data_IF_394433417658
#
_entry.id   IF_394433417658
#
_cell.length_a   1.000
_cell.length_b   1.000
_cell.length_c   1.000
_cell.angle_alpha   90.00
_cell.angle_beta   90.00
_cell.angle_gamma   90.00
#
_symmetry.space_group_name_H-M   'P 1'
#
loop_
_entity.id
_entity.type
_entity.pdbx_description
1 polymer ?
#
# COMPACT_ATOMS: atom_id res chain seq x y z
N UNK A 1 6.20 15.21 10.51
CA UNK A 1 5.48 14.36 10.22
C UNK A 1 6.09 13.16 10.17
N UNK A 2 5.20 12.10 11.28
CA UNK A 2 5.74 10.88 11.61
C UNK A 2 4.62 9.64 10.67
N UNK A 3 5.44 9.10 9.84
CA UNK A 3 4.82 7.86 9.38
C UNK A 3 4.53 6.81 9.77
N UNK A 4 3.33 6.43 11.10
CA UNK A 4 3.11 5.44 12.26
C UNK A 4 3.31 3.85 11.53
N UNK A 5 4.49 3.18 12.02
CA UNK A 5 4.51 2.32 11.98
C UNK A 5 4.34 1.24 12.88
N UNK A 6 3.41 -0.42 12.39
CA UNK A 6 3.89 -0.79 11.33
C UNK A 6 2.78 -1.00 10.38
N UNK A 7 3.55 -1.30 9.24
CA UNK A 7 2.95 -0.76 8.09
C UNK A 7 2.28 -2.37 7.05
N UNK A 8 1.06 -1.85 6.55
CA UNK A 8 0.73 -2.62 5.45
C UNK A 8 1.20 -2.30 3.80
N UNK A 9 1.56 -3.08 3.15
CA UNK A 9 2.16 -2.90 1.62
C UNK A 9 0.77 -2.77 0.57
N UNK A 10 0.56 -1.59 0.35
CA UNK A 10 -0.30 -1.69 -0.58
C UNK A 10 0.17 -1.94 -2.19
N UNK A 11 0.02 -2.85 -3.04
CA UNK A 11 0.82 -3.09 -3.99
C UNK A 11 -0.31 -2.93 -5.82
N UNK A 12 -1.51 -2.55 -5.00
CA UNK A 12 -2.72 -2.24 -6.25
C UNK A 12 -2.82 -3.66 -7.15
N UNK A 13 -2.80 -3.65 -8.75
CA UNK A 13 -2.34 -5.15 -9.91
C UNK A 13 -0.96 -4.51 -10.56
N UNK A 14 -0.06 -3.80 -9.89
CA UNK A 14 1.17 -3.88 -10.69
C UNK A 14 1.76 -5.33 -11.02
N UNK A 15 2.13 -5.03 -12.19
CA UNK A 15 2.92 -6.00 -13.61
C UNK A 15 4.50 -6.54 -12.75
N UNK A 16 5.08 -6.31 -11.98
CA UNK A 16 6.07 -6.77 -11.89
C UNK A 16 6.96 -5.71 -10.76
N UNK A 17 8.10 -6.46 -10.09
CA UNK A 17 8.64 -5.45 -9.08
C UNK A 17 9.93 -4.30 -9.34
N UNK A 18 10.05 -3.87 -10.63
CA UNK A 18 9.97 -2.77 -11.41
C UNK A 18 9.51 -1.30 -10.63
N UNK A 19 7.39 -1.61 -11.35
CA UNK A 19 6.14 -0.50 -10.35
C UNK A 19 6.35 -0.79 -9.09
N UNK A 20 6.67 -2.19 -8.34
CA UNK A 20 6.63 -2.43 -6.58
C UNK A 20 8.22 -1.92 -6.01
N UNK A 21 8.70 -1.39 -6.57
CA UNK A 21 10.12 -1.30 -5.96
C UNK A 21 10.12 -0.57 -4.62
N UNK A 22 9.43 0.72 -3.95
CA UNK A 22 9.05 1.38 -3.07
C UNK A 22 8.77 0.10 -1.68
N UNK A 23 7.56 -0.32 -2.31
CA UNK A 23 7.39 -1.74 -1.45
C UNK A 23 8.72 -2.42 -1.19
N UNK A 24 9.22 -2.51 -2.24
CA UNK A 24 10.60 -4.16 -2.23
C UNK A 24 11.52 -3.05 -1.29
N UNK A 25 11.76 -2.14 -1.74
CA UNK A 25 12.72 -1.22 -0.47
C UNK A 25 12.30 -1.10 0.66
N UNK A 26 11.32 -0.99 1.14
CA UNK A 26 10.77 -0.86 2.24
C UNK A 26 11.28 -2.03 3.17
N UNK A 27 10.60 -3.30 2.49
CA UNK A 27 10.33 -4.07 2.59
C UNK A 27 11.95 -5.27 3.74
N UNK A 28 12.71 -4.79 2.28
CA UNK A 28 14.31 -5.28 2.36
C UNK A 28 15.21 -4.29 3.44
N UNK A 29 14.95 -3.03 3.45
CA UNK A 29 15.52 -2.65 4.64
C UNK A 29 15.18 -2.13 6.14
N UNK A 30 13.53 -2.63 6.14
CA UNK A 30 12.49 -2.32 7.31
C UNK A 30 12.10 -3.37 7.28
N UNK A 31 11.98 -4.88 7.21
CA UNK A 31 11.63 -5.77 7.32
C UNK A 31 10.45 -5.87 9.01
N UNK A 32 10.71 -5.36 9.46
CA UNK A 32 10.15 -5.07 10.90
C UNK A 32 9.26 -4.48 11.12
N UNK A 33 8.81 -3.89 10.15
CA UNK A 33 7.94 -2.46 9.84
C UNK A 33 6.79 -3.29 9.40
N UNK A 34 7.16 -4.19 8.16
CA UNK A 34 6.07 -4.72 7.09
C UNK A 34 5.47 -6.20 7.19
N UNK A 35 4.30 -5.75 7.76
CA UNK A 35 3.46 -7.13 8.56
C UNK A 35 2.64 -7.67 7.81
N UNK A 36 2.52 -7.56 5.95
CA UNK A 36 1.86 -8.14 5.14
C UNK A 36 1.49 -7.10 3.98
N UNK A 37 0.97 -7.52 3.20
CA UNK A 37 1.05 -6.98 1.41
C UNK A 37 -0.79 -7.02 1.29
N UNK A 38 -1.03 -6.01 1.07
CA UNK A 38 -2.74 -5.97 -0.02
C UNK A 38 -2.17 -6.17 -1.38
N UNK A 39 -2.76 -7.26 -2.16
CA UNK A 39 -2.83 -6.84 -3.74
C UNK A 39 -4.34 -7.46 -4.11
N UNK A 40 -4.39 -6.40 -5.18
CA UNK A 40 -5.75 -6.55 -6.39
C UNK A 40 -5.63 -7.80 -7.21
N UNK A 41 -7.08 -8.15 -7.85
CA UNK A 41 -6.45 -9.04 -8.84
C UNK A 41 -5.89 -8.38 -10.30
N UNK A 42 -5.11 -9.40 -10.77
CA UNK A 42 -4.18 -9.05 -11.42
C UNK A 42 -2.40 -8.45 -11.13
N UNK A 43 -2.24 -8.60 -9.85
CA UNK A 43 -0.85 -8.14 -9.15
C UNK A 43 -0.07 -9.21 -9.77
N UNK A 44 0.89 -9.40 -10.41
CA UNK A 44 1.95 -10.21 -10.21
C UNK A 44 3.26 -9.94 -9.37
N UNK A 45 3.40 -8.30 -8.80
CA UNK A 45 4.07 -8.48 -7.37
C UNK A 45 3.97 -8.97 -6.27
N UNK A 46 4.87 -9.28 -5.82
CA UNK A 46 5.20 -10.35 -4.05
C UNK A 46 6.10 -10.03 -3.20
N UNK A 47 6.06 -9.60 -2.60
CA UNK A 47 6.87 -8.97 -1.19
C UNK A 47 7.53 -10.37 -0.85
N UNK A 48 6.81 -11.48 -0.90
CA UNK A 48 7.16 -12.57 0.10
C UNK A 48 6.80 -12.38 1.16
N UNK A 49 6.05 -11.38 1.47
CA UNK A 49 5.56 -11.56 3.45
C UNK A 49 3.63 -11.80 2.85
N UNK A 50 2.93 -12.01 3.96
CA UNK A 50 1.89 -12.23 3.80
C UNK A 50 0.78 -11.30 3.34
N UNK A 51 -0.25 -12.13 2.52
CA UNK A 51 -1.41 -11.54 2.14
C UNK A 51 -1.94 -11.07 3.41
N UNK A 52 -2.60 -9.47 4.10
CA UNK A 52 -3.51 -9.70 4.86
C UNK A 52 -4.70 -8.74 4.15
N UNK A 53 -5.43 -9.01 4.79
CA UNK A 53 -6.83 -7.57 4.74
C UNK A 53 -6.97 -7.14 6.12
N UNK A 54 -7.32 -5.50 5.52
CA UNK A 54 -7.37 -4.46 6.51
C UNK A 54 -7.57 -5.11 7.89
N UNK A 55 -9.21 -5.20 8.39
CA UNK A 55 -9.24 -6.02 9.64
C UNK A 55 -7.81 -6.65 10.26
N UNK A 56 -7.48 -7.98 9.69
CA UNK A 56 -6.48 -8.78 9.67
C UNK A 56 -4.72 -7.94 10.17
N UNK A 57 -4.64 -6.59 9.57
CA UNK A 57 -3.75 -5.80 9.64
C UNK A 57 -3.95 -5.32 11.01
N UNK A 58 -5.39 -4.56 11.11
CA UNK A 58 -5.51 -3.84 12.26
C UNK A 58 -5.31 -4.49 13.65
N UNK A 59 -5.99 -5.77 13.37
CA UNK A 59 -5.82 -7.04 14.50
C UNK A 59 -4.42 -7.16 15.24
N UNK A 60 -3.27 -7.06 14.09
CA UNK A 60 -1.84 -7.01 14.35
C UNK A 60 -1.18 -5.63 14.58
N UNK A 61 -2.03 -4.46 14.92
CA UNK A 61 -1.92 -3.39 15.22
C UNK A 61 -1.26 -2.17 14.46
N UNK A 62 -1.28 -2.81 12.74
CA UNK A 62 -1.25 -1.60 11.99
C UNK A 62 -1.71 -0.46 12.23
N UNK A 63 -0.67 0.61 11.82
CA UNK A 63 -1.03 1.75 11.60
C UNK A 63 -1.34 2.79 10.44
N UNK A 64 -0.43 2.27 9.27
CA UNK A 64 -0.08 2.88 8.09
C UNK A 64 -0.56 1.68 6.65
N UNK A 65 -0.96 1.89 6.08
CA UNK A 65 -0.84 1.65 4.27
C UNK A 65 -0.42 2.20 3.14
N UNK A 66 0.73 1.29 2.81
CA UNK A 66 1.62 2.57 2.13
C UNK A 66 1.24 1.83 0.68
N UNK A 67 1.15 3.08 0.22
CA UNK A 67 1.08 2.42 -1.30
C UNK A 67 2.76 2.67 -2.05
N UNK A 68 3.27 1.70 -1.98
CA UNK A 68 4.50 1.03 -2.29
C UNK A 68 4.87 0.75 -3.71
N UNK A 69 3.81 1.39 -4.50
CA UNK A 69 4.09 1.20 -6.13
C UNK A 69 4.24 2.49 -6.84
N UNK A 70 4.92 2.69 -7.67
CA UNK A 70 5.43 3.90 -9.14
C UNK A 70 5.00 3.09 -10.03
N UNK A 71 3.45 3.83 -10.82
CA UNK A 71 2.94 3.48 -12.40
C UNK A 71 3.85 4.66 -12.97
N UNK A 72 3.62 4.53 -14.40
CA UNK A 72 4.10 5.60 -15.40
C UNK A 72 2.77 6.74 -15.43
N UNK A 73 3.42 8.04 -15.11
CA UNK A 73 2.57 8.93 -14.63
C UNK A 73 2.40 9.49 -13.69
N UNK A 74 2.53 8.67 -12.74
CA UNK A 74 1.94 8.81 -11.50
C UNK A 74 1.03 9.13 -10.45
N UNK A 75 0.06 8.41 -11.81
CA UNK A 75 -1.68 8.21 -11.17
C UNK A 75 -2.03 7.57 -10.53
N UNK A 76 -3.56 7.87 -10.07
CA UNK A 76 -4.00 6.93 -9.14
C UNK A 76 -5.05 6.15 -9.82
N UNK A 77 -4.98 4.92 -10.27
CA UNK A 77 -5.87 4.12 -10.66
C UNK A 77 -7.19 4.26 -10.35
N UNK A 78 -8.04 4.48 -10.88
CA UNK A 78 -9.28 4.69 -10.18
C UNK A 78 -10.13 3.46 -9.32
N UNK A 79 -10.02 2.25 -9.80
CA UNK A 79 -10.08 0.79 -9.47
C UNK A 79 -9.27 0.76 -7.74
N UNK A 80 -8.23 2.12 -7.62
CA UNK A 80 -7.43 1.21 -6.13
C UNK A 80 -8.48 2.13 -5.46
N UNK A 81 -9.08 3.42 -5.77
CA UNK A 81 -9.79 4.38 -4.61
C UNK A 81 -10.63 3.56 -3.16
N UNK A 82 -11.66 2.63 -3.80
CA UNK A 82 -12.36 2.45 -3.02
C UNK A 82 -11.88 1.30 -1.95
N UNK A 83 -10.98 0.74 -2.07
CA UNK A 83 -9.54 -0.17 -1.13
C UNK A 83 -9.16 0.81 -0.18
N UNK A 84 -8.35 2.44 -0.82
CA UNK A 84 -7.78 3.47 -0.59
C UNK A 84 -8.94 4.04 0.91
N UNK A 85 -10.33 4.17 -0.24
CA UNK A 85 -11.37 4.47 1.24
C UNK A 85 -11.47 4.02 2.53
N UNK A 86 -11.24 2.30 1.90
CA UNK A 86 -11.79 1.72 2.72
C UNK A 86 -10.72 1.63 4.37
N UNK A 87 -9.39 1.03 3.38
CA UNK A 87 -8.18 1.69 4.88
C UNK A 87 -8.34 3.00 5.25
N UNK A 88 -9.30 3.93 4.71
CA UNK A 88 -9.22 5.23 5.81
C UNK A 88 -10.31 5.31 6.49
N UNK A 89 -11.45 4.24 6.28
CA UNK A 89 -12.49 4.45 6.73
C UNK A 89 -12.56 3.42 8.25
N UNK A 90 -11.33 2.60 7.95
CA UNK A 90 -11.31 1.21 8.55
C UNK A 90 -9.85 2.43 10.16
N UNK A 91 -9.31 3.33 9.48
CA UNK A 91 -8.76 4.19 10.91
C UNK A 91 -7.21 4.00 10.73
N UNK A 92 -7.23 3.84 9.59
CA UNK A 92 -5.67 3.49 8.54
C UNK A 92 -5.50 4.76 8.11
N UNK A 93 -3.65 5.45 8.39
CA UNK A 93 -3.27 6.49 8.06
C UNK A 93 -2.75 5.81 6.29
N UNK A 94 -2.66 6.34 5.34
CA UNK A 94 -2.27 6.15 4.10
C UNK A 94 -1.10 7.34 3.84
N UNK A 95 -0.18 6.69 3.57
CA UNK A 95 1.34 7.10 2.72
C UNK A 95 1.26 6.84 1.34
N UNK A 96 1.12 7.84 0.68
CA UNK A 96 1.67 7.48 -0.99
C UNK A 96 2.82 8.60 -1.45
N UNK A 97 3.86 7.89 -2.27
CA UNK A 97 4.37 8.11 -2.98
C UNK A 97 4.34 8.70 -4.87
N UNK A 98 3.03 8.38 -4.83
CA UNK A 98 2.30 8.94 -6.16
C UNK A 98 2.63 10.16 -6.32
N UNK A 99 3.05 10.64 -7.63
CA UNK A 99 3.17 12.78 -7.93
C UNK A 99 1.35 13.42 -7.89
N UNK A 100 -0.01 11.96 -8.03
CA UNK A 100 -1.02 12.36 -8.12
C UNK A 100 -1.42 12.93 -6.28
N UNK A 101 -1.41 13.72 -5.64
CA UNK A 101 -2.06 13.73 -4.45
C UNK A 101 -3.11 13.02 -4.57
N UNK A 102 -3.60 11.99 -2.70
CA UNK A 102 -4.53 11.67 -2.59
C UNK A 102 -5.81 12.17 -2.70
N UNK A 103 -5.85 13.21 -2.12
CA UNK A 103 -6.95 13.99 -1.33
C UNK A 103 -7.46 15.55 -3.17
N UNK A 104 -6.61 14.94 -4.40
CA UNK A 104 -7.54 15.58 -5.62
C UNK A 104 -8.01 14.47 -6.18
N UNK A 105 -8.18 13.31 -5.64
CA UNK A 105 -8.84 12.20 -6.65
C UNK A 105 -10.24 12.21 -5.76
N UNK A 106 -11.64 12.35 -6.01
CA UNK A 106 -13.16 12.04 -5.25
C UNK A 106 -12.82 10.77 -4.95
N UNK A 107 -13.51 10.43 -3.65
CA UNK A 107 -13.98 9.23 -3.23
C UNK A 107 -15.00 8.60 -3.64
#
# INVERSE_FOLDING_TARGET
MQIETPYLMFLGDVPDRLAAKTAYGIVDWRPEWCIGQIRLPGCAADLGIPDLTLDEALAKGCRTMVIGVANAGGVLPEHWVAEIVAALEAGFDVASGLHARLGAVPA
#
